data_IF_072093100071
#
_entry.id   IF_072093100071
#
_cell.length_a   1.000
_cell.length_b   1.000
_cell.length_c   1.000
_cell.angle_alpha   90.00
_cell.angle_beta   90.00
_cell.angle_gamma   90.00
#
_symmetry.space_group_name_H-M   'P 1'
#
loop_
_entity.id
_entity.type
_entity.pdbx_description
1 polymer ?
#
# COMPACT_ATOMS: atom_id res chain seq x y z
N UNK A 1 -61.92 -10.48 -3.14
CA UNK A 1 -61.86 -10.81 -2.11
C UNK A 1 -60.00 -11.11 -1.86
N UNK A 2 -60.30 -11.65 -3.41
CA UNK A 2 -57.88 -11.90 -3.31
C UNK A 2 -57.13 -11.25 -2.95
N UNK A 3 -57.19 -9.56 -3.92
CA UNK A 3 -56.56 -8.65 -3.86
C UNK A 3 -55.80 -8.01 -2.40
N UNK A 4 -56.28 -8.21 -1.61
CA UNK A 4 -55.95 -7.60 -0.01
C UNK A 4 -55.31 -8.65 0.12
N UNK A 5 -55.04 -9.90 0.18
CA UNK A 5 -54.26 -10.80 0.83
C UNK A 5 -52.47 -10.27 0.35
N UNK A 6 -52.41 -10.15 -0.81
CA UNK A 6 -50.94 -10.07 -1.97
C UNK A 6 -50.49 -9.31 -1.23
N UNK A 7 -51.11 -7.97 -1.43
CA UNK A 7 -50.25 -6.86 -1.10
C UNK A 7 -49.69 -6.25 0.92
N UNK A 8 -50.67 -7.18 1.57
CA UNK A 8 -50.20 -7.52 2.98
C UNK A 8 -49.12 -8.16 3.33
N UNK A 9 -48.46 -9.40 2.50
CA UNK A 9 -47.30 -10.10 1.88
C UNK A 9 -46.40 -10.03 1.84
N UNK A 10 -46.71 -8.84 0.68
CA UNK A 10 -45.32 -8.50 0.05
C UNK A 10 -44.88 -7.00 1.40
N UNK A 11 -45.70 -6.16 1.63
CA UNK A 11 -45.20 -5.26 2.78
C UNK A 11 -44.10 -5.72 3.77
N UNK A 12 -45.28 -7.04 4.87
CA UNK A 12 -44.30 -7.59 5.56
C UNK A 12 -42.79 -8.43 5.00
N UNK A 13 -42.71 -9.07 3.73
CA UNK A 13 -41.54 -9.77 3.24
C UNK A 13 -40.36 -8.08 3.23
N UNK A 14 -41.02 -7.08 2.54
CA UNK A 14 -40.15 -5.92 2.30
C UNK A 14 -39.72 -5.12 3.82
N UNK A 15 -40.27 -5.58 4.47
CA UNK A 15 -40.01 -4.82 6.01
C UNK A 15 -38.63 -6.39 7.05
N UNK A 16 -39.22 -7.33 6.44
CA UNK A 16 -38.29 -8.17 6.95
C UNK A 16 -37.00 -8.62 6.18
N UNK A 17 -36.84 -7.58 5.44
CA UNK A 17 -35.75 -8.01 4.43
C UNK A 17 -34.81 -6.07 4.70
N UNK A 18 -35.33 -5.40 4.85
CA UNK A 18 -34.74 -4.08 5.61
C UNK A 18 -34.10 -4.28 7.12
N UNK A 19 -34.95 -5.19 8.10
CA UNK A 19 -33.85 -5.73 8.76
C UNK A 19 -33.08 -6.31 9.37
N UNK A 20 -32.72 -7.19 8.06
CA UNK A 20 -31.69 -7.87 7.72
C UNK A 20 -30.26 -7.24 7.26
N UNK A 21 -30.84 -6.01 6.80
CA UNK A 21 -29.14 -4.91 6.01
C UNK A 21 -29.09 -4.03 7.47
N UNK A 22 -29.96 -4.10 8.27
CA UNK A 22 -29.98 -2.87 9.25
C UNK A 22 -28.84 -3.51 10.40
N UNK A 23 -28.42 -4.91 10.59
CA UNK A 23 -27.45 -4.90 11.37
C UNK A 23 -25.74 -4.73 11.06
N UNK A 24 -25.61 -3.05 11.01
CA UNK A 24 -24.32 -2.86 10.86
C UNK A 24 -23.66 -3.69 11.71
N UNK A 25 -22.76 -4.50 11.44
CA UNK A 25 -21.67 -5.52 12.35
C UNK A 25 -21.00 -5.02 13.27
N UNK A 26 -21.11 -5.01 14.72
CA UNK A 26 -20.74 -4.03 15.93
C UNK A 26 -18.93 -4.19 15.80
N UNK A 27 -18.39 -5.41 15.19
CA UNK A 27 -17.14 -5.69 15.13
C UNK A 27 -16.81 -4.17 13.97
N UNK A 28 -17.41 -3.66 13.11
CA UNK A 28 -16.94 -2.55 12.60
C UNK A 28 -16.91 -1.67 13.04
N UNK A 29 -17.84 -1.21 13.88
CA UNK A 29 -17.52 -0.13 14.82
C UNK A 29 -16.72 0.29 15.87
N UNK A 30 -15.81 -0.87 16.31
CA UNK A 30 -14.72 -1.24 17.63
C UNK A 30 -13.04 -0.33 16.62
N UNK A 31 -13.49 -0.94 15.53
CA UNK A 31 -12.25 0.01 14.37
C UNK A 31 -12.23 1.28 14.85
N UNK A 32 -13.20 2.17 14.77
CA UNK A 32 -13.31 3.63 14.68
C UNK A 32 -13.40 4.49 16.41
N UNK A 33 -13.14 3.65 16.95
CA UNK A 33 -13.45 4.36 18.76
C UNK A 33 -12.00 2.94 19.67
N UNK A 34 -10.42 3.24 19.30
CA UNK A 34 -9.80 2.47 19.16
C UNK A 34 -8.71 3.55 19.74
N UNK A 35 -9.06 4.10 20.68
CA UNK A 35 -8.45 5.14 21.74
C UNK A 35 -8.21 3.99 22.86
N UNK A 36 -7.54 2.71 22.41
CA UNK A 36 -6.89 1.90 23.44
C UNK A 36 -5.65 3.32 24.26
N UNK A 37 -6.26 3.83 25.07
CA UNK A 37 -5.32 3.99 26.54
C UNK A 37 -4.35 2.79 26.70
N UNK A 38 -3.37 2.32 26.20
CA UNK A 38 -2.62 1.33 26.17
C UNK A 38 -1.46 2.53 27.24
N UNK A 39 -1.89 2.49 28.65
CA UNK A 39 -1.19 3.62 29.57
C UNK A 39 0.48 3.45 29.85
N UNK A 40 1.08 3.27 28.83
CA UNK A 40 2.22 3.42 28.10
C UNK A 40 2.54 5.14 27.69
N UNK A 41 2.88 6.07 28.61
CA UNK A 41 3.27 7.62 28.35
C UNK A 41 4.58 6.76 27.48
N UNK A 42 3.80 6.91 25.84
CA UNK A 42 4.67 7.28 24.94
C UNK A 42 5.20 8.58 25.09
N UNK A 43 6.68 8.88 25.36
CA UNK A 43 7.13 9.75 25.13
C UNK A 43 6.87 10.21 24.20
N UNK A 44 5.92 11.40 23.58
CA UNK A 44 5.68 12.24 22.54
C UNK A 44 6.87 12.82 21.74
N UNK A 45 7.24 11.90 20.97
CA UNK A 45 8.37 12.61 19.72
C UNK A 45 7.60 13.73 19.12
N UNK A 46 8.88 14.59 19.19
CA UNK A 46 8.47 16.14 18.42
C UNK A 46 8.02 15.67 16.86
N UNK A 47 7.04 15.80 16.28
CA UNK A 47 6.95 15.89 14.94
C UNK A 47 7.95 15.69 13.85
N UNK A 48 7.95 15.58 12.81
CA UNK A 48 9.19 15.85 12.03
C UNK A 48 8.95 17.52 11.46
N UNK A 49 7.70 17.49 11.36
CA UNK A 49 7.67 19.12 10.86
C UNK A 49 7.83 20.44 11.55
N UNK A 50 8.06 19.89 13.08
CA UNK A 50 8.19 20.83 14.11
C UNK A 50 9.82 20.87 14.37
N UNK A 51 10.63 19.93 13.58
CA UNK A 51 12.44 19.88 13.94
C UNK A 51 12.77 20.50 12.60
N UNK A 52 13.52 21.32 13.08
CA UNK A 52 14.40 21.64 11.73
C UNK A 52 15.96 22.05 12.25
N UNK A 53 16.78 21.20 11.14
CA UNK A 53 18.35 21.47 11.23
C UNK A 53 18.83 22.61 11.30
N UNK A 54 19.45 22.91 12.29
CA UNK A 54 20.83 24.40 11.79
C UNK A 54 21.72 24.26 10.67
N UNK A 55 22.35 25.31 10.69
CA UNK A 55 23.60 25.17 9.69
C UNK A 55 24.36 23.77 10.03
N UNK A 56 24.90 23.07 9.24
CA UNK A 56 26.07 21.99 9.39
C UNK A 56 25.67 21.06 8.59
N UNK A 57 26.70 19.95 9.16
CA UNK A 57 26.79 18.58 8.39
C UNK A 57 25.16 17.85 7.99
N UNK A 58 24.72 17.95 9.41
CA UNK A 58 23.32 17.28 9.18
C UNK A 58 22.59 17.71 8.23
N UNK A 59 22.34 18.93 8.12
CA UNK A 59 21.54 19.70 6.80
C UNK A 59 22.24 19.44 5.53
N UNK A 60 23.69 19.70 5.87
CA UNK A 60 24.00 19.36 4.23
C UNK A 60 23.79 17.93 3.89
N UNK A 61 23.72 16.92 5.07
CA UNK A 61 23.17 15.59 4.31
C UNK A 61 21.93 15.32 4.27
N UNK A 62 20.96 15.83 4.78
CA UNK A 62 19.74 16.38 4.58
C UNK A 62 19.11 17.02 3.35
N UNK A 63 19.67 18.00 2.83
CA UNK A 63 19.85 18.25 1.28
C UNK A 63 20.82 17.51 0.27
N UNK A 64 21.70 16.63 0.82
CA UNK A 64 21.54 15.36 -0.72
C UNK A 64 21.45 14.59 -0.51
N UNK A 65 20.70 14.22 0.95
CA UNK A 65 19.42 12.88 0.35
C UNK A 65 18.06 13.12 -0.06
N UNK A 66 17.53 14.50 0.04
CA UNK A 66 16.72 15.28 -0.88
C UNK A 66 16.80 15.26 -2.10
N UNK A 67 18.10 15.57 -2.41
CA UNK A 67 18.74 15.48 -3.92
C UNK A 67 18.54 14.24 -4.62
N UNK A 68 19.32 13.16 -3.79
CA UNK A 68 18.76 11.75 -4.35
C UNK A 68 17.71 11.16 -4.17
N UNK A 69 16.55 11.23 -3.48
CA UNK A 69 15.08 10.88 -3.88
C UNK A 69 14.55 11.95 -5.03
N UNK A 70 14.81 12.95 -5.13
CA UNK A 70 14.97 14.04 -6.30
C UNK A 70 15.16 13.32 -7.73
N UNK A 71 16.40 12.97 -8.16
CA UNK A 71 16.82 12.04 -8.41
C UNK A 71 16.88 10.77 -9.46
N UNK A 72 15.91 9.81 -8.51
CA UNK A 72 15.27 8.38 -8.74
C UNK A 72 14.36 9.03 -9.54
N UNK A 73 13.56 8.30 -10.48
CA UNK A 73 13.04 8.07 -11.40
C UNK A 73 11.69 7.27 -10.98
N UNK A 74 10.32 8.09 -10.48
CA UNK A 74 9.22 7.18 -9.69
C UNK A 74 8.82 6.25 -10.52
N UNK A 75 8.57 6.59 -12.13
CA UNK A 75 8.40 4.94 -13.06
C UNK A 75 9.30 4.20 -13.12
N UNK A 76 10.34 3.94 -12.80
CA UNK A 76 11.62 3.17 -12.87
C UNK A 76 10.84 1.92 -11.50
N UNK A 77 10.50 2.59 -10.36
CA UNK A 77 10.20 2.41 -9.27
C UNK A 77 8.54 1.43 -9.28
N UNK A 78 8.04 1.74 -10.00
CA UNK A 78 6.34 1.99 -10.51
C UNK A 78 6.35 0.20 -11.38
N UNK A 79 7.40 0.43 -12.30
CA UNK A 79 7.72 -0.71 -13.71
C UNK A 79 6.94 -1.89 -12.95
N UNK A 80 7.13 -2.73 -12.29
CA UNK A 80 7.29 -3.82 -11.89
C UNK A 80 5.74 -4.14 -11.62
N UNK A 81 5.00 -2.96 -10.43
CA UNK A 81 3.47 -2.79 -10.13
C UNK A 81 2.93 -2.92 -11.31
N UNK A 82 3.32 -1.90 -12.28
CA UNK A 82 2.52 -1.51 -13.52
C UNK A 82 2.03 -3.35 -14.23
N UNK A 83 3.64 -3.35 -14.83
CA UNK A 83 3.78 -5.23 -15.68
C UNK A 83 2.58 -6.15 -15.05
N UNK A 84 2.54 -6.23 -13.32
CA UNK A 84 1.73 -7.40 -12.87
C UNK A 84 0.40 -6.48 -12.65
N UNK A 85 0.06 -5.47 -12.61
CA UNK A 85 -1.67 -5.16 -12.76
C UNK A 85 -1.32 -4.76 -14.43
N UNK A 86 -1.32 -5.65 -15.44
CA UNK A 86 -1.37 -5.58 -16.80
C UNK A 86 -1.32 -4.02 -17.47
N UNK A 87 -0.96 -3.61 -17.36
CA UNK A 87 -0.68 -2.02 -17.76
C UNK A 87 0.93 -2.03 -18.52
N UNK A 88 0.86 -0.71 -19.64
CA UNK A 88 2.35 -0.86 -20.05
C UNK A 88 3.01 -0.10 -18.81
N UNK A 89 4.43 -0.54 -18.99
CA UNK A 89 5.24 0.47 -18.14
C UNK A 89 5.58 1.71 -18.84
N UNK A 90 6.33 3.10 -17.81
CA UNK A 90 6.34 3.79 -18.65
C UNK A 90 8.09 4.39 -18.49
N UNK A 91 8.54 3.18 -17.72
CA UNK A 91 10.43 3.41 -17.75
C UNK A 91 10.73 2.08 -17.55
N UNK A 92 11.95 1.62 -17.93
CA UNK A 92 12.55 0.50 -17.37
C UNK A 92 12.79 0.70 -16.16
N UNK A 93 13.10 -0.52 -15.34
CA UNK A 93 13.50 -0.87 -13.97
C UNK A 93 14.74 -0.84 -13.65
N UNK A 94 14.59 0.06 -12.22
CA UNK A 94 16.61 -0.60 -11.58
C UNK A 94 17.26 -1.33 -12.12
N UNK A 95 18.54 -1.60 -11.98
CA UNK A 95 19.23 -2.97 -12.50
C UNK A 95 19.63 -2.91 -11.08
N UNK A 96 19.99 -4.14 -10.50
CA UNK A 96 20.35 -4.36 -9.01
C UNK A 96 19.39 -5.50 -8.75
N UNK A 97 19.02 -5.45 -7.33
CA UNK A 97 18.28 -6.27 -6.22
C UNK A 97 16.57 -6.49 -6.79
N UNK A 98 16.15 -5.67 -8.16
CA UNK A 98 15.15 -5.65 -8.40
C UNK A 98 14.32 -6.54 -10.05
N UNK A 99 15.73 -6.71 -10.44
CA UNK A 99 15.89 -7.05 -11.84
C UNK A 99 16.73 -8.44 -11.80
N UNK A 100 17.86 -8.78 -10.47
CA UNK A 100 18.46 -9.86 -10.62
C UNK A 100 18.41 -10.49 -9.59
N UNK A 101 18.72 -12.03 -9.93
CA UNK A 101 18.53 -13.03 -9.00
C UNK A 101 19.49 -12.61 -7.42
N UNK A 102 19.37 -12.50 -6.27
CA UNK A 102 20.06 -12.52 -5.51
C UNK A 102 19.83 -13.28 -4.21
N UNK A 103 20.97 -14.31 -4.33
CA UNK A 103 21.55 -15.28 -3.11
C UNK A 103 20.23 -16.64 -3.82
N UNK A 104 19.72 -16.67 -4.76
CA UNK A 104 18.87 -17.67 -5.61
C UNK A 104 17.45 -17.68 -5.02
N UNK A 105 17.23 -16.55 -4.20
CA UNK A 105 15.37 -16.10 -3.66
C UNK A 105 14.72 -15.62 -4.91
N UNK A 106 15.65 -15.39 -5.95
CA UNK A 106 14.70 -14.33 -7.19
C UNK A 106 14.70 -12.80 -6.74
N UNK A 107 14.20 -11.83 -7.89
CA UNK A 107 14.87 -10.65 -7.81
C UNK A 107 13.81 -10.09 -6.65
N UNK A 108 13.90 -9.10 -6.00
CA UNK A 108 13.50 -8.79 -4.81
C UNK A 108 11.85 -7.22 -5.57
N UNK A 109 11.63 -7.98 -6.59
CA UNK A 109 10.78 -6.88 -7.23
C UNK A 109 9.55 -5.94 -6.04
N UNK A 110 9.95 -4.52 -6.72
CA UNK A 110 8.80 -3.61 -5.95
C UNK A 110 8.97 -3.58 -4.49
N UNK A 111 10.05 -4.16 -3.32
CA UNK A 111 10.52 -3.58 -2.43
C UNK A 111 11.06 -2.20 -2.41
N UNK A 112 11.95 -1.35 -3.19
CA UNK A 112 12.34 -0.43 -2.86
C UNK A 112 11.67 0.73 -3.23
N UNK A 113 10.41 0.65 -4.11
CA UNK A 113 9.26 1.61 -3.64
C UNK A 113 8.42 1.95 -2.71
N UNK A 114 8.17 1.10 -1.62
CA UNK A 114 7.85 1.09 -0.16
C UNK A 114 8.95 2.00 0.31
N UNK A 115 10.13 1.65 0.19
CA UNK A 115 11.02 2.51 0.91
C UNK A 115 11.32 3.83 0.56
N UNK A 116 11.15 4.25 -0.99
CA UNK A 116 10.94 5.22 -1.44
C UNK A 116 10.11 6.27 -0.94
N UNK A 117 8.86 5.16 -0.99
CA UNK A 117 7.25 6.44 -0.19
C UNK A 117 7.84 6.79 1.17
N UNK A 118 8.11 5.81 2.13
CA UNK A 118 8.63 6.47 3.47
C UNK A 118 9.39 7.48 3.24
N UNK A 119 10.78 7.22 2.89
CA UNK A 119 11.93 8.56 2.56
C UNK A 119 11.26 9.54 1.97
N UNK A 120 10.30 9.86 1.01
CA UNK A 120 10.19 10.74 0.35
C UNK A 120 8.80 11.68 1.28
N UNK A 121 8.22 11.14 1.89
CA UNK A 121 6.95 11.27 3.28
C UNK A 121 7.72 11.68 4.43
N UNK A 122 8.38 11.38 4.77
CA UNK A 122 9.61 11.95 6.20
C UNK A 122 10.49 12.74 5.33
N UNK A 123 11.17 12.78 4.48
CA UNK A 123 12.05 14.23 3.50
C UNK A 123 10.63 15.42 3.36
N UNK A 124 9.68 15.00 3.09
CA UNK A 124 8.06 16.15 3.29
C UNK A 124 7.96 16.52 4.14
N UNK A 125 7.69 15.84 5.21
CA UNK A 125 7.38 16.04 6.44
C UNK A 125 8.80 17.21 7.21
N UNK A 126 9.92 16.47 6.88
CA UNK A 126 10.87 17.38 7.71
C UNK A 126 11.42 18.63 6.52
N UNK A 127 11.11 18.82 5.93
CA UNK A 127 11.66 19.96 4.38
C UNK A 127 10.17 20.93 4.08
N UNK A 128 9.09 20.40 4.28
CA UNK A 128 7.85 21.01 3.22
C UNK A 128 8.09 20.92 2.00
N UNK A 129 9.17 20.70 1.26
CA UNK A 129 9.53 20.51 -0.07
C UNK A 129 8.02 20.23 -0.91
N UNK A 130 7.44 21.19 -1.56
CA UNK A 130 6.32 20.76 -2.30
C UNK A 130 6.58 19.80 -3.75
N UNK A 131 8.05 20.00 -4.31
CA UNK A 131 7.99 18.78 -5.00
C UNK A 131 7.75 17.52 -4.85
N UNK A 132 8.72 16.70 -4.25
CA UNK A 132 8.67 15.59 -2.55
C UNK A 132 6.64 15.53 -2.67
N UNK A 133 6.03 16.53 -2.65
CA UNK A 133 4.61 16.08 -1.94
C UNK A 133 4.01 15.68 -3.67
N UNK A 134 4.52 16.39 -4.58
CA UNK A 134 3.79 16.53 -6.14
C UNK A 134 3.93 14.70 -6.76
N UNK A 135 5.31 14.29 -6.07
CA UNK A 135 6.10 12.82 -6.25
C UNK A 135 5.28 11.90 -5.51
N UNK A 136 5.17 12.26 -4.07
CA UNK A 136 4.46 10.98 -3.44
C UNK A 136 3.09 11.53 -4.05
N UNK A 137 2.23 12.19 -4.27
CA UNK A 137 0.98 11.94 -5.15
C UNK A 137 0.82 11.69 -6.35
N UNK A 138 2.03 11.72 -7.29
CA UNK A 138 2.15 11.06 -8.33
C UNK A 138 2.20 9.50 -7.91
N UNK A 139 2.82 9.23 -7.40
CA UNK A 139 2.97 7.63 -7.19
C UNK A 139 2.07 7.34 -6.59
N UNK A 140 1.26 7.68 -5.29
CA UNK A 140 0.10 7.38 -5.23
C UNK A 140 -1.07 6.66 -6.25
N UNK A 141 -1.15 7.75 -6.85
CA UNK A 141 -2.16 8.10 -8.05
C UNK A 141 -1.31 6.45 -9.04
N UNK A 142 -0.23 6.35 -9.43
CA UNK A 142 -0.31 5.26 -10.18
C UNK A 142 -0.44 3.96 -9.76
N UNK A 143 -0.32 3.93 -8.14
CA UNK A 143 -0.31 2.70 -7.27
C UNK A 143 -2.39 2.37 -7.14
N UNK A 144 -2.66 3.16 -7.20
CA UNK A 144 -4.23 3.11 -6.85
C UNK A 144 -4.61 3.06 -8.58
N UNK A 145 -4.14 3.29 -9.81
CA UNK A 145 -4.20 2.93 -11.23
C UNK A 145 -3.97 1.32 -11.30
N UNK A 146 -2.73 0.54 -10.82
CA UNK A 146 -2.33 -0.91 -10.31
C UNK A 146 -3.64 -1.44 -9.90
N UNK A 147 -3.96 -1.02 -8.94
CA UNK A 147 -4.65 -1.56 -7.88
C UNK A 147 -6.43 -1.53 -8.50
N UNK A 148 -6.90 -1.18 -9.52
CA UNK A 148 -7.63 -0.66 -9.99
C UNK A 148 -8.03 -1.85 -11.24
N UNK A 149 -6.81 -1.90 -12.03
CA UNK A 149 -6.47 -2.71 -13.30
C UNK A 149 -6.56 -3.78 -13.12
N UNK A 150 -6.35 -4.42 -11.60
CA UNK A 150 -6.25 -5.69 -11.13
C UNK A 150 -7.51 -6.26 -10.42
N UNK A 151 -8.66 -5.19 -10.33
CA UNK A 151 -10.00 -5.44 -10.38
C UNK A 151 -10.28 -6.47 -8.82
N UNK A 152 -9.36 -6.64 -7.83
CA UNK A 152 -9.49 -7.37 -6.96
C UNK A 152 -8.34 -6.58 -5.59
N UNK A 153 -8.40 -5.20 -5.69
CA UNK A 153 -7.35 -4.72 -4.58
C UNK A 153 -6.16 -5.16 -4.41
N UNK A 154 -5.86 -5.98 -4.64
CA UNK A 154 -4.71 -6.21 -4.82
C UNK A 154 -3.42 -6.06 -5.37
N UNK A 155 -2.45 -5.48 -4.84
CA UNK A 155 -1.18 -4.12 -4.99
C UNK A 155 0.17 -5.08 -4.69
N UNK A 156 0.75 -5.29 -6.26
CA UNK A 156 2.01 -6.34 -5.78
C UNK A 156 3.08 -6.13 -6.82
N UNK A 157 4.17 -6.45 -7.01
CA UNK A 157 5.10 -6.08 -8.07
C UNK A 157 6.30 -7.04 -8.36
N UNK A 158 5.77 -8.35 -7.35
CA UNK A 158 6.46 -9.54 -8.02
C UNK A 158 5.42 -10.04 -8.63
N UNK A 159 6.24 -10.72 -9.74
CA UNK A 159 5.68 -11.77 -10.77
C UNK A 159 5.17 -12.61 -10.96
N UNK A 160 4.14 -12.88 -10.90
CA UNK A 160 3.06 -14.08 -10.21
C UNK A 160 2.31 -14.13 -9.03
N UNK A 161 2.68 -12.91 -8.36
CA UNK A 161 2.57 -12.54 -6.76
C UNK A 161 1.02 -13.00 -6.49
N UNK A 162 0.15 -12.43 -7.16
CA UNK A 162 -1.29 -12.70 -7.15
C UNK A 162 -1.67 -13.97 -6.76
N UNK A 163 -1.29 -15.13 -8.10
CA UNK A 163 -1.56 -16.35 -7.81
C UNK A 163 -0.88 -16.82 -6.69
N UNK A 164 0.37 -16.35 -6.46
CA UNK A 164 0.50 -17.17 -5.05
C UNK A 164 0.31 -16.97 -4.01
N UNK A 165 0.06 -15.56 -3.63
CA UNK A 165 -1.11 -15.29 -2.70
C UNK A 165 -2.61 -15.92 -2.34
N UNK A 166 -3.21 -16.60 -3.58
CA UNK A 166 -4.22 -16.85 -3.90
C UNK A 166 -4.07 -18.54 -3.40
N UNK A 167 -2.70 -18.77 -3.95
CA UNK A 167 -2.23 -20.28 -3.45
C UNK A 167 -1.87 -20.50 -1.34
N UNK A 168 -1.38 -19.37 -1.44
CA UNK A 168 -1.87 -19.37 0.22
C UNK A 168 -2.30 -18.92 1.04
N UNK A 169 -3.45 -18.14 0.58
CA UNK A 169 -4.75 -18.38 1.26
C UNK A 169 -5.71 -19.60 1.20
N UNK A 170 -5.38 -20.67 0.52
CA UNK A 170 -5.73 -21.82 0.01
C UNK A 170 -5.48 -22.67 0.90
N UNK A 171 -4.26 -22.28 1.55
CA UNK A 171 -3.32 -23.47 2.24
C UNK A 171 -2.50 -24.03 1.56
N UNK A 172 -2.19 -23.35 0.34
CA UNK A 172 -1.09 -24.31 -0.39
C UNK A 172 0.09 -23.60 -0.30
N UNK A 173 0.87 -23.92 0.82
CA UNK A 173 1.83 -23.25 0.39
C UNK A 173 2.96 -24.00 0.34
N UNK A 174 3.84 -23.79 -0.63
CA UNK A 174 4.86 -24.43 -0.84
C UNK A 174 6.24 -23.65 -0.43
N UNK A 175 7.47 -23.95 0.31
CA UNK A 175 8.16 -23.20 1.13
C UNK A 175 9.57 -23.26 0.31
N UNK A 176 9.59 -24.01 -0.64
CA UNK A 176 10.95 -24.07 -1.77
C UNK A 176 10.20 -23.01 -3.28
N UNK A 177 9.53 -22.20 -2.96
CA UNK A 177 9.25 -21.59 -4.06
C UNK A 177 9.98 -20.25 -4.15
N UNK A 178 10.67 -19.92 -5.08
CA UNK A 178 11.47 -18.22 -5.12
C UNK A 178 10.94 -17.15 -5.18
N UNK A 179 9.93 -17.39 -5.70
CA UNK A 179 8.54 -16.18 -5.76
C UNK A 179 8.22 -15.96 -4.22
N UNK A 180 8.03 -16.85 -3.34
CA UNK A 180 7.86 -16.71 -1.96
C UNK A 180 9.43 -16.63 -1.24
N UNK A 181 10.04 -16.83 -1.55
CA UNK A 181 11.23 -16.25 -0.83
C UNK A 181 11.31 -14.71 -1.10
N UNK A 182 11.48 -14.47 -2.28
CA UNK A 182 11.22 -12.94 -2.90
C UNK A 182 10.23 -11.78 -1.92
N UNK A 183 9.26 -12.49 -2.08
CA UNK A 183 7.92 -11.91 -1.55
C UNK A 183 7.77 -11.38 -0.01
N UNK A 184 8.69 -12.11 1.01
CA UNK A 184 8.67 -11.83 2.27
C UNK A 184 9.11 -10.67 2.78
N UNK A 185 10.31 -9.56 1.75
CA UNK A 185 10.51 -8.62 1.66
C UNK A 185 9.34 -7.28 1.45
N UNK A 186 8.24 -8.04 1.44
CA UNK A 186 7.29 -7.08 0.97
C UNK A 186 6.23 -6.58 2.19
N UNK A 187 6.62 -7.52 2.79
CA UNK A 187 6.08 -7.39 4.36
C UNK A 187 6.52 -6.12 5.66
N UNK A 188 7.74 -5.32 4.72
CA UNK A 188 8.50 -4.69 5.64
C UNK A 188 7.64 -2.68 5.61
#
# INVERSE_FOLDING_TARGET
MCERIVAKTSVRMLLSLLLIFGSVNPAMSVLRKGETSLGTSFESYFPLKEIRLSDGPFLDLQQKGKEYLLWLNPDSLLHFYRIEAGLSSKAGPYAGWESQDVWGAGPLRGGFLGFYLSSVSMMYQSTGDRELLRRLKYVLKELKLCQEAGKDGFLLGVKGGRELFREVASGKIKTNNPTVNGAWHLFI
#
